data_IF_418664685991
#
_entry.id   IF_418664685991
#
_cell.length_a   1.000
_cell.length_b   1.000
_cell.length_c   1.000
_cell.angle_alpha   90.00
_cell.angle_beta   90.00
_cell.angle_gamma   90.00
#
_symmetry.space_group_name_H-M   'P 1'
#
loop_
_entity.id
_entity.type
_entity.pdbx_description
1 polymer ?
#
# COMPACT_ATOMS: atom_id res chain seq x y z
N UNK A 1 -6.38 31.01 11.26
CA UNK A 1 -5.79 30.48 10.26
C UNK A 1 -5.91 29.03 10.21
N UNK A 2 -6.40 28.75 8.84
CA UNK A 2 -7.15 27.64 8.83
C UNK A 2 -5.63 26.39 8.65
N UNK A 3 -5.51 25.53 9.04
CA UNK A 3 -5.00 24.59 9.20
C UNK A 3 -5.33 23.75 8.12
N UNK A 4 -4.17 24.55 6.96
CA UNK A 4 -4.74 23.48 5.28
C UNK A 4 -3.74 21.97 6.02
N UNK A 5 -4.73 21.32 6.18
CA UNK A 5 -4.90 19.44 6.00
C UNK A 5 -4.26 19.48 4.74
N UNK A 6 -3.49 18.76 4.31
CA UNK A 6 -3.29 18.03 3.29
C UNK A 6 -4.16 17.13 3.02
N UNK A 7 -4.78 17.09 1.83
CA UNK A 7 -6.24 16.28 1.28
C UNK A 7 -5.35 14.61 1.78
N UNK A 8 -6.22 14.40 2.60
CA UNK A 8 -5.36 12.47 2.85
C UNK A 8 -4.98 11.59 1.93
N UNK A 9 -4.35 11.01 1.58
CA UNK A 9 -3.72 10.46 0.98
C UNK A 9 -5.04 9.74 -0.05
N UNK A 10 -5.18 9.63 -1.03
CA UNK A 10 -6.86 9.04 -1.25
C UNK A 10 -6.37 7.25 -1.47
N UNK A 11 -7.37 6.46 -0.77
CA UNK A 11 -6.60 5.07 -0.79
C UNK A 11 -7.17 4.60 -2.27
N UNK A 12 -6.11 3.72 -3.04
CA UNK A 12 -6.38 2.97 -4.16
C UNK A 12 -8.05 2.59 -4.28
N UNK A 13 -8.81 2.17 -3.29
CA UNK A 13 -10.28 2.30 -3.32
C UNK A 13 -10.88 3.32 -3.92
N UNK A 14 -10.52 4.16 -3.21
CA UNK A 14 -11.08 5.68 -3.38
C UNK A 14 -10.57 5.82 -4.80
N UNK A 15 -9.82 5.78 -5.53
CA UNK A 15 -9.39 6.30 -6.61
C UNK A 15 -10.04 5.32 -7.90
N UNK A 16 -10.19 3.60 -7.28
CA UNK A 16 -11.03 3.30 -8.59
C UNK A 16 -12.04 3.74 -8.27
N UNK A 17 -12.22 3.75 -7.39
CA UNK A 17 -14.19 3.89 -7.25
C UNK A 17 -14.61 5.26 -7.95
N UNK A 18 -13.80 6.29 -8.08
CA UNK A 18 -14.39 7.67 -8.79
C UNK A 18 -13.55 7.35 -10.39
N UNK A 19 -13.02 6.34 -10.83
CA UNK A 19 -12.11 6.08 -11.98
C UNK A 19 -13.24 6.27 -12.58
N UNK A 20 -13.49 7.11 -13.99
CA UNK A 20 -13.87 6.99 -15.45
C UNK A 20 -13.56 6.35 -16.35
N UNK A 21 -12.12 6.17 -16.00
CA UNK A 21 -11.66 4.84 -16.57
C UNK A 21 -9.90 4.81 -16.31
N UNK A 22 -9.51 3.62 -16.77
CA UNK A 22 -8.08 3.02 -16.65
C UNK A 22 -7.38 1.93 -17.73
N UNK A 23 -6.44 2.87 -18.12
CA UNK A 23 -5.48 1.98 -19.35
C UNK A 23 -4.39 1.71 -19.04
N UNK A 24 -3.16 1.30 -19.33
CA UNK A 24 -2.01 0.93 -19.26
C UNK A 24 -1.41 2.45 -20.26
N UNK A 25 -0.18 2.48 -20.68
CA UNK A 25 0.37 3.23 -22.04
C UNK A 25 2.17 3.42 -21.43
N UNK A 26 2.59 4.51 -22.33
CA UNK A 26 3.81 4.77 -22.22
C UNK A 26 3.99 6.55 -22.03
N UNK A 27 4.28 7.08 -20.59
CA UNK A 27 4.64 7.91 -20.23
C UNK A 27 5.63 9.12 -20.63
N UNK A 28 5.95 9.89 -20.96
CA UNK A 28 7.24 10.97 -20.85
C UNK A 28 7.16 12.63 -20.84
N UNK A 29 7.77 12.98 -19.79
CA UNK A 29 8.24 14.08 -19.64
C UNK A 29 8.56 14.91 -20.43
N UNK A 30 7.26 16.07 -20.47
CA UNK A 30 7.76 17.14 -21.61
C UNK A 30 8.07 18.50 -20.83
N UNK A 31 7.88 18.61 -19.30
CA UNK A 31 8.20 19.81 -18.91
C UNK A 31 7.56 19.55 -17.76
N UNK A 32 8.54 20.53 -16.99
CA UNK A 32 9.19 21.18 -15.54
C UNK A 32 8.88 22.28 -14.99
N UNK A 33 7.66 23.30 -14.16
CA UNK A 33 7.26 24.08 -13.88
C UNK A 33 7.85 23.97 -12.09
N UNK A 34 8.64 24.93 -11.28
CA UNK A 34 8.49 24.98 -10.18
C UNK A 34 6.69 25.97 -9.64
N UNK A 35 6.28 25.24 -8.53
CA UNK A 35 4.91 25.39 -8.13
C UNK A 35 5.00 26.14 -6.72
N UNK A 36 4.58 27.67 -6.38
CA UNK A 36 4.93 28.27 -5.02
C UNK A 36 3.64 27.10 -3.98
N UNK A 37 4.40 27.00 -2.37
CA UNK A 37 3.69 26.12 -1.47
C UNK A 37 2.02 26.95 -1.45
N UNK A 38 1.50 27.61 -1.91
CA UNK A 38 0.19 28.09 -2.29
C UNK A 38 -0.10 27.40 -3.09
N UNK A 39 0.06 26.58 -3.92
CA UNK A 39 -0.66 25.82 -4.70
C UNK A 39 -0.13 24.43 -5.01
N UNK A 40 -0.11 24.08 -4.06
CA UNK A 40 0.62 22.42 -3.59
C UNK A 40 0.23 21.68 -2.34
N UNK A 41 -0.58 21.13 -2.13
CA UNK A 41 -0.60 20.01 -0.73
C UNK A 41 0.55 19.65 -0.23
N UNK A 42 1.83 20.25 -0.58
CA UNK A 42 3.33 20.25 0.29
C UNK A 42 3.84 20.45 1.45
N UNK A 43 4.48 20.25 1.91
CA UNK A 43 5.17 21.19 3.11
C UNK A 43 6.36 22.07 2.40
N UNK A 44 5.53 22.80 1.31
CA UNK A 44 7.27 23.60 0.99
C UNK A 44 6.56 24.11 -0.91
N UNK A 45 7.90 24.70 -1.37
CA UNK A 45 7.78 24.46 -2.47
C UNK A 45 7.74 23.47 -3.84
N UNK A 46 6.49 22.75 -4.54
CA UNK A 46 6.55 21.73 -5.36
C UNK A 46 7.04 21.92 -6.52
N UNK A 47 6.61 21.44 -7.68
CA UNK A 47 6.77 21.11 -8.94
C UNK A 47 5.49 20.76 -9.63
N UNK A 48 4.95 21.07 -10.92
CA UNK A 48 4.24 20.50 -12.08
C UNK A 48 4.81 20.23 -12.83
N UNK A 49 4.51 18.71 -13.20
CA UNK A 49 4.93 17.99 -14.72
C UNK A 49 3.70 17.94 -15.57
N UNK A 50 4.20 18.35 -16.86
CA UNK A 50 3.80 17.74 -18.11
C UNK A 50 4.05 16.99 -18.61
N UNK A 51 3.47 16.13 -18.51
CA UNK A 51 3.25 14.64 -18.89
C UNK A 51 2.93 14.02 -20.19
N UNK A 52 3.27 13.65 -21.44
CA UNK A 52 2.18 13.17 -22.39
C UNK A 52 2.89 11.77 -22.52
N UNK A 53 1.54 11.22 -22.07
CA UNK A 53 1.21 10.01 -21.83
C UNK A 53 0.19 9.63 -23.80
N UNK A 54 0.95 7.75 -24.09
CA UNK A 54 0.62 7.58 -25.46
C UNK A 54 -0.22 6.50 -24.55
N UNK A 55 -1.52 6.57 -24.60
CA UNK A 55 -2.32 5.32 -23.95
C UNK A 55 -1.93 3.65 -24.96
N UNK A 56 -1.93 2.57 -24.44
CA UNK A 56 -2.05 1.28 -24.99
C UNK A 56 -3.15 0.53 -24.92
N UNK A 57 -3.33 -0.35 -23.77
CA UNK A 57 -4.80 -1.00 -23.28
C UNK A 57 -5.37 -0.64 -22.49
N UNK A 58 -6.84 -0.91 -22.72
CA UNK A 58 -7.64 -0.97 -21.52
C UNK A 58 -7.51 -1.41 -20.41
N UNK A 59 -8.01 -0.99 -18.77
CA UNK A 59 -7.50 -1.64 -17.44
C UNK A 59 -9.01 -1.80 -17.42
N UNK A 60 -9.72 -0.57 -17.51
CA UNK A 60 -11.00 -0.35 -17.51
C UNK A 60 -12.08 0.37 -18.54
N UNK A 61 -13.09 0.78 -18.73
CA UNK A 61 -13.49 1.87 -19.34
C UNK A 61 -13.11 1.78 -20.86
N UNK A 62 -13.19 3.02 -21.28
CA UNK A 62 -12.72 3.36 -23.15
C UNK A 62 -10.98 3.83 -23.05
N UNK A 63 -10.27 3.63 -23.74
CA UNK A 63 -8.60 4.46 -23.79
C UNK A 63 -9.43 5.40 -24.85
N UNK A 64 -8.34 6.18 -24.37
CA UNK A 64 -8.63 7.66 -24.98
C UNK A 64 -7.95 7.56 -26.24
N UNK A 65 -8.35 8.67 -27.41
CA UNK A 65 -7.42 8.27 -28.27
C UNK A 65 -5.98 9.36 -28.88
N UNK A 66 -5.09 8.65 -28.83
CA UNK A 66 -3.19 9.34 -29.05
C UNK A 66 -3.23 10.18 -27.83
N UNK A 67 -2.29 10.89 -27.96
CA UNK A 67 -1.66 10.95 -26.96
C UNK A 67 -2.25 11.84 -25.81
N UNK A 68 -2.08 11.78 -24.64
CA UNK A 68 -3.29 12.41 -23.49
C UNK A 68 -2.06 13.58 -22.51
N UNK A 69 -2.28 14.71 -22.71
CA UNK A 69 -1.36 15.72 -21.76
C UNK A 69 -2.03 15.91 -20.55
N UNK A 70 -1.38 15.16 -19.27
CA UNK A 70 -1.31 15.69 -18.33
C UNK A 70 -0.36 16.42 -17.49
N UNK A 71 -1.67 17.01 -16.46
CA UNK A 71 -0.63 17.54 -15.52
C UNK A 71 0.14 17.17 -13.90
N UNK A 72 0.54 16.85 -13.83
CA UNK A 72 1.09 16.25 -11.93
C UNK A 72 1.95 16.88 -11.43
N UNK A 73 1.57 17.05 -9.68
CA UNK A 73 2.13 17.95 -8.80
C UNK A 73 3.46 16.99 -8.42
N UNK A 74 4.18 17.25 -8.15
CA UNK A 74 5.53 16.39 -7.16
C UNK A 74 6.35 17.64 -6.45
N UNK A 75 6.67 16.99 -4.75
CA UNK A 75 7.91 17.95 -4.19
C UNK A 75 9.18 18.11 -4.13
N UNK A 76 9.40 16.83 -5.30
CA UNK A 76 11.04 16.28 -5.79
C UNK A 76 11.30 17.32 -7.22
N UNK A 77 11.98 18.00 -7.57
CA UNK A 77 12.81 18.07 -8.38
C UNK A 77 13.72 17.03 -9.00
N UNK A 78 13.82 17.40 -10.37
CA UNK A 78 14.26 16.18 -11.23
C UNK A 78 15.38 15.50 -10.52
N UNK A 79 16.31 15.99 -10.32
CA UNK A 79 17.78 15.25 -9.64
C UNK A 79 18.12 14.42 -8.35
N UNK A 80 16.26 14.54 -8.26
CA UNK A 80 15.85 13.81 -6.60
C UNK A 80 14.87 12.76 -6.93
N UNK A 81 14.48 12.64 -8.14
CA UNK A 81 13.47 12.00 -8.12
C UNK A 81 14.46 10.59 -8.35
N UNK A 82 13.54 9.47 -7.73
CA UNK A 82 14.03 8.28 -8.32
C UNK A 82 13.22 7.65 -9.74
N UNK A 83 14.26 6.51 -10.50
CA UNK A 83 13.90 5.82 -11.34
C UNK A 83 12.59 5.22 -11.60
N UNK A 84 11.61 5.27 -12.89
CA UNK A 84 10.22 4.50 -13.53
C UNK A 84 10.45 3.10 -12.90
N UNK A 85 10.07 2.82 -12.07
CA UNK A 85 9.93 1.08 -11.64
C UNK A 85 11.29 0.02 -10.66
N UNK A 86 11.65 1.41 -10.37
CA UNK A 86 13.20 0.90 -9.03
C UNK A 86 12.45 -0.52 -8.16
N UNK A 87 12.50 -1.10 -8.31
CA UNK A 87 12.59 -2.21 -6.99
C UNK A 87 13.11 -1.52 -5.58
N UNK A 88 11.92 -1.51 -4.49
CA UNK A 88 12.69 -0.42 -3.34
C UNK A 88 12.38 -1.33 -1.88
N UNK A 89 13.13 -1.55 -1.06
CA UNK A 89 12.60 -1.67 0.60
C UNK A 89 12.09 -0.53 1.08
N UNK A 90 10.72 -0.63 1.31
CA UNK A 90 9.40 -1.47 1.19
C UNK A 90 8.95 -1.32 -0.21
N UNK A 91 8.49 -2.66 -0.83
CA UNK A 91 8.15 -2.53 -2.16
C UNK A 91 6.80 -1.45 -2.83
N UNK A 92 6.87 -1.10 -3.84
CA UNK A 92 6.50 0.02 -4.04
C UNK A 92 5.18 -0.04 -4.75
N UNK A 93 4.68 -1.26 -4.37
CA UNK A 93 2.99 -2.04 -4.37
C UNK A 93 2.15 -1.34 -3.57
N UNK A 94 2.73 -0.90 -2.05
CA UNK A 94 2.24 0.13 -0.95
C UNK A 94 2.57 1.60 -0.91
N UNK A 95 3.38 1.72 -1.51
CA UNK A 95 3.93 2.88 -1.42
C UNK A 95 3.23 4.11 -2.79
N UNK A 96 2.24 5.05 -2.55
CA UNK A 96 1.91 5.55 -3.36
C UNK A 96 2.98 6.69 -3.79
N UNK A 97 3.70 6.10 -4.57
CA UNK A 97 4.82 6.67 -4.92
C UNK A 97 4.23 7.37 -6.26
N UNK A 98 3.64 8.93 -7.10
CA UNK A 98 3.52 9.63 -7.81
C UNK A 98 4.22 9.36 -8.82
N UNK A 99 3.93 8.67 -10.40
CA UNK A 99 5.21 8.63 -11.67
C UNK A 99 5.64 9.92 -11.81
N UNK A 100 5.50 11.11 -10.95
CA UNK A 100 5.77 12.29 -10.84
C UNK A 100 6.71 12.61 -10.02
N UNK A 101 7.25 11.55 -8.96
CA UNK A 101 8.18 11.18 -7.88
C UNK A 101 8.92 10.13 -8.43
N UNK A 102 8.77 9.63 -9.79
CA UNK A 102 9.76 8.37 -10.20
C UNK A 102 10.11 9.06 -11.84
N UNK A 103 9.87 9.88 -12.28
CA UNK A 103 9.91 10.03 -13.75
C UNK A 103 11.36 10.95 -14.05
N UNK A 104 12.08 9.96 -14.80
CA UNK A 104 13.69 10.87 -15.55
C UNK A 104 13.18 11.25 -16.86
N UNK A 105 13.27 12.99 -16.73
CA UNK A 105 13.54 13.82 -17.80
C UNK A 105 14.14 13.14 -19.32
N UNK A 106 13.10 12.69 -20.39
CA UNK A 106 13.48 12.79 -21.64
C UNK A 106 13.77 11.10 -21.73
N UNK A 107 13.38 10.70 -20.62
CA UNK A 107 12.86 9.30 -20.86
C UNK A 107 11.41 9.10 -21.12
N UNK A 108 10.47 7.55 -21.86
CA UNK A 108 9.58 6.84 -21.85
C UNK A 108 9.38 5.90 -20.57
N UNK A 109 8.32 5.71 -20.55
CA UNK A 109 8.42 5.04 -19.17
C UNK A 109 7.12 4.10 -18.98
N UNK A 110 6.91 2.65 -19.11
CA UNK A 110 5.56 2.37 -18.80
C UNK A 110 4.53 2.63 -17.61
N UNK A 111 3.27 2.99 -17.93
CA UNK A 111 2.32 3.97 -16.98
C UNK A 111 1.23 3.17 -16.93
N UNK A 112 0.37 2.99 -15.37
CA UNK A 112 -0.90 2.83 -15.55
C UNK A 112 -1.06 4.17 -15.07
N UNK A 113 -2.53 4.74 -16.00
CA UNK A 113 -3.25 5.68 -16.16
C UNK A 113 -4.63 5.34 -15.53
N UNK A 114 -5.26 6.27 -13.97
CA UNK A 114 -6.40 5.82 -14.02
C UNK A 114 -7.10 7.48 -13.96
N UNK A 115 -8.42 7.54 -14.62
CA UNK A 115 -8.65 8.66 -15.22
C UNK A 115 -9.49 9.16 -14.04
N UNK A 116 -9.18 9.29 -12.61
CA UNK A 116 -9.85 10.13 -11.46
C UNK A 116 -9.67 11.67 -11.89
N UNK A 117 -10.50 12.47 -10.45
CA UNK A 117 -10.32 13.89 -10.60
C UNK A 117 -9.44 14.15 -8.79
N UNK A 118 -8.35 14.27 -8.81
CA UNK A 118 -7.32 14.62 -9.91
C UNK A 118 -6.88 13.10 -10.62
N UNK A 119 -6.14 12.87 -12.00
CA UNK A 119 -5.73 11.65 -12.25
C UNK A 119 -4.46 11.55 -11.65
N UNK A 120 -4.52 9.90 -11.49
CA UNK A 120 -2.96 9.49 -11.19
C UNK A 120 -2.61 8.26 -11.85
N UNK A 121 -0.96 8.87 -12.08
CA UNK A 121 -0.46 8.13 -12.73
C UNK A 121 0.61 7.70 -12.21
N UNK A 122 0.85 6.36 -12.41
CA UNK A 122 1.57 5.24 -12.36
C UNK A 122 2.93 4.80 -12.78
N UNK A 123 4.15 4.73 -12.79
CA UNK A 123 5.11 3.59 -13.13
C UNK A 123 5.04 2.23 -12.84
N UNK A 124 5.22 1.73 -13.72
CA UNK A 124 5.12 -0.27 -14.11
C UNK A 124 6.42 -0.28 -13.91
N UNK A 125 6.57 -1.74 -12.78
CA UNK A 125 7.89 -2.04 -12.05
C UNK A 125 8.35 -3.07 -13.55
N UNK A 126 7.62 -3.44 -13.91
CA UNK A 126 7.98 -4.55 -15.07
C UNK A 126 6.64 -4.47 -15.80
N UNK A 127 6.65 -5.45 -17.08
CA UNK A 127 5.52 -5.92 -18.17
C UNK A 127 4.56 -6.93 -17.22
N UNK A 128 4.85 -7.25 -16.48
CA UNK A 128 4.44 -8.48 -15.51
C UNK A 128 3.89 -7.65 -14.23
N UNK A 129 4.14 -6.43 -14.00
CA UNK A 129 3.35 -5.69 -12.87
C UNK A 129 1.55 -5.80 -12.74
N UNK A 130 1.10 -6.16 -11.63
CA UNK A 130 0.18 -6.90 -10.80
C UNK A 130 -0.77 -5.31 -10.99
N UNK A 131 -0.56 -4.64 -10.86
CA UNK A 131 -1.11 -2.75 -10.87
C UNK A 131 -2.26 -2.79 -11.46
N UNK A 132 -2.71 -2.96 -13.30
CA UNK A 132 -3.52 -3.41 -14.14
C UNK A 132 -4.60 -4.17 -13.26
N UNK A 133 -3.82 -5.26 -13.11
CA UNK A 133 -4.81 -6.44 -12.50
C UNK A 133 -5.60 -6.23 -11.21
N UNK A 134 -4.79 -5.68 -10.61
CA UNK A 134 -5.40 -5.40 -9.22
C UNK A 134 -6.69 -4.45 -9.50
N UNK A 135 -6.10 -3.04 -10.26
CA UNK A 135 -7.15 -2.65 -11.09
C UNK A 135 -8.65 -2.80 -11.20
N UNK A 136 -8.45 -3.80 -11.81
CA UNK A 136 -9.71 -4.22 -12.83
C UNK A 136 -10.09 -5.30 -11.95
N UNK A 137 -9.70 -6.04 -10.62
CA UNK A 137 -10.36 -6.45 -9.43
C UNK A 137 -11.23 -5.71 -8.72
N UNK A 138 -10.03 -4.46 -8.07
CA UNK A 138 -11.04 -3.55 -7.26
C UNK A 138 -12.49 -2.86 -8.11
N UNK A 139 -11.98 -2.45 -9.30
CA UNK A 139 -13.48 -1.83 -10.15
C UNK A 139 -14.33 -2.89 -10.14
N UNK A 140 -14.26 -4.10 -10.40
CA UNK A 140 -15.52 -5.24 -10.29
C UNK A 140 -15.80 -5.41 -9.24
N UNK A 141 -15.22 -5.05 -8.07
CA UNK A 141 -15.82 -5.03 -6.41
C UNK A 141 -16.53 -3.62 -6.09
N UNK A 142 -16.41 -2.65 -6.46
CA UNK A 142 -17.02 -1.34 -6.89
C UNK A 142 -18.27 -1.37 -7.55
N UNK A 143 -18.43 -2.25 -8.43
CA UNK A 143 -19.96 -2.24 -9.00
C UNK A 143 -20.82 -3.17 -8.18
N UNK A 144 -20.17 -3.57 -7.73
CA UNK A 144 -21.22 -5.42 -6.62
C UNK A 144 -21.74 -6.27 -7.27
N UNK A 145 -20.54 -6.46 -8.49
CA UNK A 145 -20.47 -7.88 -9.24
C UNK A 145 -19.67 -9.19 -8.79
N UNK A 146 -19.02 -9.15 -7.28
CA UNK A 146 -18.47 -9.81 -6.55
C UNK A 146 -18.27 -10.34 -5.02
N UNK A 147 -17.82 -11.74 -5.65
CA UNK A 147 -17.42 -12.72 -3.64
C UNK A 147 -16.25 -12.13 -3.45
N UNK A 148 -15.81 -10.65 -2.27
CA UNK A 148 -14.70 -10.10 -2.72
C UNK A 148 -14.02 -11.38 -1.80
N UNK A 149 -14.66 -11.70 -0.58
CA UNK A 149 -13.64 -12.71 0.13
C UNK A 149 -13.41 -14.18 -0.48
N UNK A 150 -14.31 -14.43 -1.63
CA UNK A 150 -13.87 -15.53 -2.32
C UNK A 150 -12.68 -15.07 -3.34
N UNK A 151 -12.78 -13.88 -3.71
CA UNK A 151 -11.65 -13.67 -4.86
C UNK A 151 -10.32 -13.69 -3.89
N UNK A 152 -10.16 -12.73 -2.71
CA UNK A 152 -9.17 -12.80 -2.06
C UNK A 152 -8.32 -14.28 -1.64
N UNK A 153 -9.26 -15.29 -1.66
CA UNK A 153 -9.02 -16.69 -1.40
C UNK A 153 -8.63 -17.15 -2.91
N UNK A 154 -9.25 -16.92 -3.97
CA UNK A 154 -8.71 -17.52 -4.88
C UNK A 154 -7.06 -16.76 -5.94
N UNK A 155 -6.34 -15.72 -4.68
CA UNK A 155 -5.40 -15.32 -5.01
C UNK A 155 -5.46 -13.77 -6.00
N UNK A 156 -5.38 -13.03 -5.72
CA UNK A 156 -5.59 -11.31 -6.21
C UNK A 156 -4.10 -11.14 -5.90
N UNK A 157 -3.61 -9.72 -6.62
CA UNK A 157 -2.64 -8.92 -6.57
C UNK A 157 -2.94 -8.11 -5.01
N UNK A 158 -1.70 -7.96 -4.07
CA UNK A 158 -1.63 -7.28 -2.66
C UNK A 158 -2.26 -6.31 -2.83
N UNK A 159 -2.28 -5.61 -3.59
CA UNK A 159 -2.61 -4.10 -3.55
C UNK A 159 -4.59 -4.31 -3.32
N UNK A 160 -4.53 -5.17 -4.62
CA UNK A 160 -6.07 -5.73 -4.72
C UNK A 160 -6.80 -6.42 -3.19
N UNK A 161 -5.77 -6.97 -2.75
CA UNK A 161 -6.10 -7.72 -1.19
C UNK A 161 -6.37 -6.34 0.20
N UNK A 162 -5.88 -5.19 -0.26
CA UNK A 162 -5.26 -3.95 0.77
C UNK A 162 -6.99 -3.47 0.43
N UNK A 163 -7.44 -3.23 -0.72
CA UNK A 163 -8.60 -2.51 -0.96
C UNK A 163 -9.67 -3.12 -0.66
N UNK A 164 -9.73 -4.83 -0.94
CA UNK A 164 -10.99 -5.69 -0.95
C UNK A 164 -11.12 -5.95 0.61
N UNK A 165 -10.04 -6.03 1.54
CA UNK A 165 -10.12 -5.53 2.99
C UNK A 165 -10.64 -4.14 3.46
N UNK A 166 -10.29 -3.24 2.97
CA UNK A 166 -10.73 -1.82 2.99
C UNK A 166 -12.29 -1.61 2.60
N UNK A 167 -13.18 -2.38 2.05
CA UNK A 167 -14.26 -2.48 0.88
C UNK A 167 -15.09 -3.35 2.26
N UNK A 168 -14.71 -4.16 2.59
CA UNK A 168 -15.62 -5.11 3.81
C UNK A 168 -15.48 -4.25 5.17
N UNK A 169 -14.04 -3.42 5.48
CA UNK A 169 -14.22 -2.64 7.10
C UNK A 169 -15.02 -1.40 6.41
N UNK A 170 -15.88 -0.98 5.32
CA UNK A 170 -17.22 -0.67 5.28
C UNK A 170 -18.42 -1.02 5.92
N UNK A 171 -18.15 -2.44 6.24
CA UNK A 171 -19.63 -3.03 6.35
C UNK A 171 -19.49 -3.73 7.67
N UNK A 172 -18.42 -4.17 8.32
CA UNK A 172 -18.67 -5.25 9.37
C UNK A 172 -18.60 -3.94 10.24
N UNK A 173 -18.94 -4.70 11.48
CA UNK A 173 -18.38 -4.38 12.91
C UNK A 173 -17.53 -4.99 13.73
N UNK A 174 -17.48 -6.57 13.06
CA UNK A 174 -16.39 -7.37 13.66
C UNK A 174 -15.01 -7.27 12.85
N UNK A 175 -14.14 -6.12 13.19
CA UNK A 175 -13.26 -5.73 12.95
C UNK A 175 -11.91 -7.19 12.94
N UNK A 176 -11.74 -7.81 14.09
CA UNK A 176 -10.98 -8.67 14.51
C UNK A 176 -11.45 -10.05 13.96
N UNK A 177 -12.90 -10.29 13.20
CA UNK A 177 -12.89 -11.57 13.12
C UNK A 177 -12.82 -11.17 10.87
N UNK A 178 -12.62 -10.19 10.88
CA UNK A 178 -12.46 -9.72 9.21
C UNK A 178 -11.04 -10.18 9.33
N UNK A 179 -10.46 -9.69 9.97
CA UNK A 179 -8.66 -9.55 10.40
C UNK A 179 -8.36 -10.67 10.01
N UNK A 180 -9.20 -11.15 11.23
CA UNK A 180 -8.26 -13.30 11.34
C UNK A 180 -8.56 -13.84 9.96
N UNK A 181 -9.87 -13.53 9.45
CA UNK A 181 -10.10 -14.24 8.36
C UNK A 181 -8.91 -14.15 6.85
N UNK A 182 -8.70 -12.55 6.54
CA UNK A 182 -7.96 -12.12 5.35
C UNK A 182 -6.50 -12.46 5.89
N UNK A 183 -6.25 -12.03 7.52
CA UNK A 183 -4.73 -12.61 7.52
C UNK A 183 -4.31 -13.90 7.38
N UNK A 184 -5.39 -15.02 7.62
CA UNK A 184 -5.37 -16.65 7.66
C UNK A 184 -5.54 -17.11 6.20
N UNK A 185 -5.44 -16.20 5.00
CA UNK A 185 -5.92 -16.84 3.85
C UNK A 185 -4.47 -17.31 3.28
N UNK A 186 -4.38 -18.70 2.98
CA UNK A 186 -2.89 -19.21 2.35
C UNK A 186 -2.80 -18.32 1.14
N UNK A 187 -0.92 -18.34 1.21
CA UNK A 187 0.10 -17.73 0.69
C UNK A 187 -0.10 -16.34 0.49
N UNK A 188 -0.94 -15.42 1.66
CA UNK A 188 -1.31 -14.14 1.08
C UNK A 188 0.32 -13.64 1.34
N UNK A 189 0.57 -12.91 0.32
CA UNK A 189 1.97 -11.85 0.29
C UNK A 189 1.98 -11.09 1.79
N UNK A 190 3.73 -11.15 1.80
CA UNK A 190 3.72 -10.22 3.16
C UNK A 190 3.65 -8.42 2.98
N UNK A 191 3.82 -8.19 1.35
CA UNK A 191 2.97 -6.76 1.09
C UNK A 191 1.40 -6.11 1.39
N UNK A 192 0.65 -7.59 1.04
CA UNK A 192 -0.93 -7.45 1.23
C UNK A 192 -0.62 -7.37 2.95
N UNK A 193 -0.73 -8.16 3.68
CA UNK A 193 -0.32 -8.13 5.40
C UNK A 193 0.06 -7.13 5.50
N UNK A 194 0.64 -6.12 5.25
CA UNK A 194 1.66 -5.22 5.62
C UNK A 194 0.42 -4.07 5.26
N UNK A 195 -0.29 -3.92 4.25
CA UNK A 195 -1.22 -2.61 3.48
C UNK A 195 -2.62 -3.33 5.07
N UNK A 196 -3.32 -4.28 4.97
CA UNK A 196 -3.95 -4.64 5.62
C UNK A 196 -3.38 -4.67 7.25
N UNK A 197 -2.60 -4.35 7.74
CA UNK A 197 -2.13 -3.51 8.53
C UNK A 197 -2.37 -2.45 9.05
N UNK A 198 -1.58 -1.37 8.38
CA UNK A 198 -1.35 -0.56 8.00
C UNK A 198 -3.13 0.25 7.94
N UNK A 199 -3.75 0.00 7.53
CA UNK A 199 -5.00 0.25 7.27
C UNK A 199 -6.15 -0.22 8.93
N UNK A 200 -5.50 -1.30 9.61
CA UNK A 200 -6.36 -1.91 10.52
C UNK A 200 -5.31 -0.40 11.87
N UNK A 201 -4.56 -0.14 11.43
CA UNK A 201 -3.72 0.76 12.59
C UNK A 201 -4.48 2.30 12.52
N UNK A 202 -4.81 2.67 11.32
CA UNK A 202 -5.51 3.76 11.14
C UNK A 202 -6.88 3.65 11.90
N UNK A 203 -7.67 2.59 11.97
CA UNK A 203 -8.91 2.32 12.61
C UNK A 203 -8.77 1.97 13.68
N UNK A 204 -7.41 1.33 15.12
CA UNK A 204 -7.41 0.76 15.45
C UNK A 204 -8.11 2.18 16.79
N UNK A 205 -7.82 3.14 17.02
CA UNK A 205 -8.37 4.18 18.08
C UNK A 205 -9.58 3.84 18.37
N UNK A 206 -10.59 3.60 17.46
CA UNK A 206 -11.98 3.34 16.88
C UNK A 206 -12.51 1.90 17.64
N UNK A 207 -11.51 0.86 17.50
CA UNK A 207 -11.54 -0.27 18.43
C UNK A 207 -12.46 -0.45 19.77
N UNK A 208 -13.03 -1.18 20.50
CA UNK A 208 -12.49 -1.60 21.59
C UNK A 208 -11.74 -2.90 22.20
N UNK A 209 -11.28 -2.28 23.25
CA UNK A 209 -9.63 -3.27 23.59
C UNK A 209 -10.10 -4.45 23.39
N UNK A 210 -11.13 -5.18 23.82
CA UNK A 210 -11.48 -6.73 23.29
C UNK A 210 -11.11 -7.27 21.80
N UNK A 211 -11.57 -5.99 21.11
CA UNK A 211 -11.13 -6.28 19.03
C UNK A 211 -9.62 -6.56 18.85
N UNK A 212 -9.16 -5.18 19.64
CA UNK A 212 -7.23 -5.44 19.75
C UNK A 212 -6.39 -6.63 20.43
N UNK A 213 -7.07 -7.23 21.37
CA UNK A 213 -6.47 -8.40 22.42
C UNK A 213 -7.04 -9.13 21.01
N UNK A 214 -7.91 -9.47 20.31
CA UNK A 214 -8.35 -10.99 19.34
C UNK A 214 -7.19 -10.49 18.36
N UNK A 215 -6.94 -9.08 17.72
CA UNK A 215 -6.41 -9.25 16.62
C UNK A 215 -5.19 -9.30 17.00
N UNK A 216 -4.34 -8.99 18.18
CA UNK A 216 -3.16 -9.71 18.38
C UNK A 216 -2.68 -11.14 18.56
N UNK A 217 -3.88 -11.65 19.08
CA UNK A 217 -3.35 -12.84 19.36
C UNK A 217 -3.64 -13.58 17.66
N UNK A 218 -4.19 -12.90 16.90
CA UNK A 218 -4.33 -13.24 15.41
C UNK A 218 -2.55 -13.13 14.74
N UNK A 219 -2.25 -12.32 15.33
CA UNK A 219 -1.07 -11.53 14.79
C UNK A 219 -0.12 -12.82 15.53
N UNK A 220 -0.11 -12.93 16.80
CA UNK A 220 0.93 -13.46 17.27
C UNK A 220 0.85 -15.33 16.67
N UNK A 221 -0.30 -15.73 16.05
CA UNK A 221 -0.61 -16.80 15.13
C UNK A 221 0.17 -16.79 14.16
N UNK A 222 -0.46 -15.33 13.13
CA UNK A 222 0.22 -15.52 12.17
C UNK A 222 1.66 -15.22 12.04
N UNK A 223 2.29 -14.37 12.66
CA UNK A 223 3.76 -14.11 12.90
C UNK A 223 4.60 -16.12 12.96
N UNK A 224 3.54 -17.05 13.82
CA UNK A 224 4.26 -17.90 14.08
C UNK A 224 4.84 -18.93 12.31
N UNK A 225 3.92 -18.44 11.25
CA UNK A 225 3.49 -19.02 10.16
C UNK A 225 4.32 -18.39 8.80
N UNK A 226 4.49 -17.09 9.65
CA UNK A 226 4.78 -15.81 8.40
C UNK A 226 6.35 -15.88 8.13
N UNK A 227 6.86 -16.37 6.96
CA UNK A 227 8.24 -16.35 6.21
C UNK A 227 8.59 -14.95 5.36
N UNK A 228 7.60 -14.17 4.72
CA UNK A 228 7.91 -13.04 4.14
C UNK A 228 8.39 -11.90 5.57
N UNK A 229 9.35 -11.54 4.96
CA UNK A 229 10.07 -10.34 6.13
C UNK A 229 9.52 -9.12 6.22
N UNK A 230 8.30 -8.69 5.19
CA UNK A 230 7.73 -7.62 4.83
C UNK A 230 6.57 -8.39 6.15
N UNK A 231 5.77 -9.00 5.55
CA UNK A 231 5.03 -9.85 6.89
C UNK A 231 5.23 -9.73 7.86
N UNK A 232 6.05 -10.13 8.80
CA UNK A 232 6.94 -10.17 9.88
C UNK A 232 6.76 -8.70 10.52
N UNK A 233 7.54 -7.99 9.64
CA UNK A 233 7.88 -6.77 9.86
C UNK A 233 6.40 -5.74 10.36
N UNK A 234 5.37 -6.07 9.60
CA UNK A 234 4.22 -4.84 9.80
C UNK A 234 3.59 -5.78 11.08
N UNK A 235 3.63 -6.95 11.12
CA UNK A 235 2.94 -7.94 12.37
C UNK A 235 3.95 -7.72 13.65
N UNK A 236 5.24 -7.27 13.94
CA UNK A 236 6.04 -6.73 15.14
C UNK A 236 5.56 -5.09 15.17
N UNK A 237 5.34 -4.22 14.15
CA UNK A 237 5.14 -2.79 13.84
C UNK A 237 3.82 -2.99 14.56
N UNK A 238 3.24 -2.98 14.18
CA UNK A 238 1.31 -3.55 14.59
C UNK A 238 1.35 -3.55 16.25
N UNK A 239 2.20 -4.71 16.50
CA UNK A 239 1.84 -5.11 18.29
C UNK A 239 3.08 -4.42 19.27
N UNK A 240 3.90 -3.73 18.62
CA UNK A 240 4.42 -2.76 19.46
C UNK A 240 3.92 -1.50 19.81
N UNK A 241 2.85 -1.60 18.58
CA UNK A 241 2.60 0.07 18.31
C UNK A 241 1.00 0.53 19.30
N UNK A 242 0.64 -1.22 19.56
CA UNK A 242 -0.71 -1.26 20.28
C UNK A 242 -0.20 -2.18 22.03
N UNK A 243 0.70 -2.07 21.90
CA UNK A 243 0.94 -2.93 23.41
C UNK A 243 0.09 -2.68 24.29
N UNK A 244 -0.10 -1.04 24.65
CA UNK A 244 -0.44 -1.12 26.28
C UNK A 244 -1.85 -1.69 25.96
N UNK A 245 -2.69 -1.32 25.06
CA UNK A 245 -4.10 -2.22 24.81
C UNK A 245 -4.08 -3.44 25.32
N UNK A 246 -3.47 -4.32 24.54
CA UNK A 246 -3.32 -5.47 25.01
C UNK A 246 -2.57 -6.38 25.88
N UNK A 247 -1.79 -5.28 26.95
CA UNK A 247 -1.28 -5.74 28.20
C UNK A 247 -1.80 -6.11 29.13
N UNK A 248 -3.40 -5.53 29.07
CA UNK A 248 -4.15 -6.50 30.21
C UNK A 248 -4.47 -7.79 29.61
N UNK A 249 -3.95 -8.47 29.46
CA UNK A 249 -4.62 -9.56 28.79
C UNK A 249 -3.10 -10.68 29.27
N UNK A 250 -2.98 -11.50 30.50
CA UNK A 250 -2.33 -12.21 31.30
C UNK A 250 -1.17 -13.17 30.15
N UNK A 251 -1.47 -13.48 28.75
CA UNK A 251 -1.01 -14.50 28.42
C UNK A 251 -0.33 -14.04 27.56
N UNK A 252 -0.81 -13.08 26.32
CA UNK A 252 -0.42 -12.10 25.32
C UNK A 252 1.20 -12.03 25.42
N UNK A 253 1.78 -11.24 26.33
CA UNK A 253 2.79 -10.62 26.04
C UNK A 253 4.33 -11.73 26.24
N UNK A 254 3.87 -13.02 27.07
CA UNK A 254 4.65 -13.96 26.58
C UNK A 254 4.48 -14.68 25.41
N UNK A 255 3.34 -14.94 24.84
CA UNK A 255 3.25 -15.05 23.60
C UNK A 255 4.06 -14.51 22.64
N UNK A 256 3.71 -13.01 22.56
CA UNK A 256 4.53 -12.16 21.12
C UNK A 256 6.15 -12.48 22.19
N UNK A 257 6.49 -12.38 22.81
CA UNK A 257 8.08 -12.68 23.30
C UNK A 257 8.43 -14.09 22.72
N UNK A 258 7.88 -15.28 23.03
CA UNK A 258 8.29 -16.49 22.50
C UNK A 258 7.99 -16.78 21.01
N UNK A 259 7.24 -15.47 20.12
CA UNK A 259 7.32 -15.37 18.82
C UNK A 259 8.04 -14.51 18.37
N UNK A 260 8.35 -13.28 19.05
CA UNK A 260 9.92 -12.61 18.53
C UNK A 260 10.80 -13.38 18.66
N UNK A 261 11.44 -14.15 19.60
CA UNK A 261 12.51 -14.74 19.34
C UNK A 261 12.32 -15.81 18.21
N UNK A 262 11.47 -16.28 18.15
CA UNK A 262 11.75 -17.42 16.97
C UNK A 262 11.78 -16.35 15.16
N UNK A 263 10.84 -15.25 14.99
CA UNK A 263 11.32 -14.65 14.20
C UNK A 263 12.63 -13.70 13.71
N UNK A 264 13.27 -13.31 14.83
CA UNK A 264 14.35 -12.92 14.73
C UNK A 264 15.44 -14.03 14.26
N UNK A 265 15.08 -15.14 15.15
CA UNK A 265 16.10 -16.07 14.46
C UNK A 265 15.89 -16.69 12.74
N UNK A 266 15.39 -16.57 12.29
CA UNK A 266 14.89 -16.65 10.53
C UNK A 266 16.03 -15.64 9.79
N UNK A 267 16.39 -16.41 8.79
CA UNK A 267 17.39 -15.89 7.84
C UNK A 267 16.38 -15.92 6.55
N UNK A 268 16.24 -14.40 5.78
CA UNK A 268 15.78 -14.37 4.65
C UNK A 268 16.85 -14.22 3.60
N UNK A 269 16.14 -14.61 2.55
CA UNK A 269 16.97 -14.90 1.30
C UNK A 269 16.82 -13.45 -0.04
N UNK A 270 17.25 -13.48 -0.71
CA UNK A 270 17.58 -12.36 -1.89
C UNK A 270 18.59 -11.34 -1.54
N UNK A 271 18.46 -10.21 -2.74
CA UNK A 271 19.25 -9.02 -2.26
C UNK A 271 19.00 -8.21 -1.38
N UNK A 272 18.50 -7.98 -0.77
CA UNK A 272 17.92 -6.88 0.47
C UNK A 272 17.93 -7.89 2.06
N UNK A 273 18.00 -8.95 1.96
CA UNK A 273 18.09 -10.00 3.00
C UNK A 273 19.13 -9.05 4.69
N UNK A 274 20.05 -9.21 4.38
CA UNK A 274 20.51 -8.05 5.54
C UNK A 274 20.16 -6.74 6.08
N UNK A 275 19.12 -6.35 4.74
CA UNK A 275 18.31 -5.36 5.30
C UNK A 275 17.40 -5.71 6.08
N UNK A 276 15.95 -6.40 5.53
CA UNK A 276 15.07 -7.34 6.28
C UNK A 276 15.56 -8.15 7.83
N UNK A 277 16.91 -8.04 7.73
CA UNK A 277 17.30 -8.96 9.27
C UNK A 277 17.49 -7.55 10.36
N UNK A 278 17.97 -6.53 9.16
CA UNK A 278 18.22 -5.26 10.69
C UNK A 278 16.92 -4.83 11.11
N UNK A 279 15.55 -4.57 10.09
CA UNK A 279 14.34 -4.21 9.88
C UNK A 279 13.89 -5.31 11.07
N UNK A 280 13.73 -6.60 10.73
CA UNK A 280 13.10 -7.26 12.00
C UNK A 280 13.51 -7.38 13.31
N UNK A 281 15.07 -6.91 13.13
CA UNK A 281 15.29 -6.83 15.17
C UNK A 281 14.95 -5.80 15.38
N UNK A 282 14.82 -4.30 14.70
CA UNK A 282 14.65 -3.08 15.04
C UNK A 282 13.46 -2.99 15.58
N UNK A 283 12.06 -3.67 14.79
CA UNK A 283 10.76 -3.76 15.70
C UNK A 283 10.48 -4.66 16.80
N UNK A 284 11.44 -5.71 16.63
CA UNK A 284 11.48 -7.17 17.80
C UNK A 284 11.83 -6.57 18.78
N UNK A 285 12.98 -5.58 18.92
CA UNK A 285 13.73 -5.16 20.12
C UNK A 285 12.81 -4.26 21.14
N UNK A 286 12.22 -3.80 20.93
CA UNK A 286 10.99 -2.79 22.36
C UNK A 286 10.32 -3.95 22.26
N UNK A 287 9.69 -5.00 21.54
CA UNK A 287 8.60 -5.85 22.31
C UNK A 287 9.17 -6.85 23.15
N UNK A 288 10.80 -7.11 23.26
CA UNK A 288 11.44 -7.69 24.25
C UNK A 288 11.59 -6.76 25.63
N UNK A 289 11.78 -5.73 25.50
CA UNK A 289 12.45 -4.85 27.14
C UNK A 289 10.80 -4.43 27.68
N UNK A 290 9.94 -5.15 27.32
CA UNK A 290 8.31 -4.46 28.27
C UNK A 290 7.33 -5.77 28.73
#
# INVERSE_FOLDING_TARGET
MASRRSPGAASWLDVVESATAAWTGSARLVGEEPVPATETSFRGPGFALSVEVTPDDAVVGEVPPGPVALRLLTARPAERREPPGSYRFPPDTLREVPFADQVVPGTSAPVLVVASDPPVVRGLLAPDDDLPDAVRVIHRWTRGDADVLGDLAAGVPPLAVVAGYELLLRSTTDVAALTERVLRLPGLPGAATRGVLALLHLRTGALPDEQVVAVARTLVDVLAEETDPEGVVAALSWLDAHRDRYRADPDLPTLVDDRVRRVTGLTFDGPDADAWQQEVARHADPLREG
#
